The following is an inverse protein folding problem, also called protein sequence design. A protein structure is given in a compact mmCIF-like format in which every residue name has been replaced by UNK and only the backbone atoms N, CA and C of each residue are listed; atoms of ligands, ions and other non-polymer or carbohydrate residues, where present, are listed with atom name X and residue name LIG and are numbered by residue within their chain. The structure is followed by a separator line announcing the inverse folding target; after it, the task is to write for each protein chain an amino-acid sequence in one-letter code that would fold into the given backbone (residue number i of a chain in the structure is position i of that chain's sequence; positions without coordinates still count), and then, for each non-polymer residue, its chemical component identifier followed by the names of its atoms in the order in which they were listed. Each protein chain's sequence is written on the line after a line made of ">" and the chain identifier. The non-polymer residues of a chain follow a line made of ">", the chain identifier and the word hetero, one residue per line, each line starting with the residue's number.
data_IF_057844419437
#
_entry.id   IF_057844419437
#
_cell.length_a   1.000
_cell.length_b   1.000
_cell.length_c   1.000
_cell.angle_alpha   90.00
_cell.angle_beta   90.00
_cell.angle_gamma   90.00
#
_symmetry.space_group_name_H-M   'P 1'
#
loop_
_entity.id
_entity.type
_entity.pdbx_description
1 polymer ?
#
# COMPACT_ATOMS: atom_id res chain seq x y z
N UNK A 1 -2.67 74.32 -20.64
CA UNK A 1 -1.34 74.04 -19.93
C UNK A 1 -1.97 73.68 -18.57
N UNK A 2 -2.23 72.13 -18.51
CA UNK A 2 -1.04 71.19 -17.95
C UNK A 2 -1.50 71.04 -16.48
N UNK A 3 -2.59 70.33 -16.10
CA UNK A 3 -2.92 69.77 -15.10
C UNK A 3 -3.05 68.82 -14.78
N UNK A 4 -1.59 67.51 -14.35
CA UNK A 4 -1.87 66.37 -14.19
C UNK A 4 -2.70 66.03 -13.28
N UNK A 5 -2.99 64.72 -12.87
CA UNK A 5 -3.88 63.95 -11.62
C UNK A 5 -2.49 62.77 -11.24
N UNK A 6 -2.10 62.64 -10.42
CA UNK A 6 -1.52 61.65 -10.03
C UNK A 6 -2.60 60.80 -10.05
N UNK A 7 -2.23 59.47 -10.27
CA UNK A 7 -2.92 58.29 -10.11
C UNK A 7 -2.05 57.66 -8.86
N UNK A 8 -2.53 57.13 -7.87
CA UNK A 8 -2.22 56.56 -6.92
C UNK A 8 -1.89 55.05 -7.26
N UNK A 9 -1.18 54.48 -7.54
CA UNK A 9 -1.42 52.95 -7.87
C UNK A 9 -0.78 52.19 -6.40
N UNK A 10 -1.98 51.64 -6.03
CA UNK A 10 -1.98 50.75 -5.13
C UNK A 10 -1.20 49.44 -5.70
N UNK A 11 0.14 49.37 -5.07
CA UNK A 11 0.65 47.85 -5.32
C UNK A 11 -0.26 46.90 -4.50
N UNK A 12 -1.00 46.02 -4.63
CA UNK A 12 -1.33 44.43 -3.58
C UNK A 12 0.02 43.51 -3.39
N UNK A 13 0.37 43.76 -2.22
CA UNK A 13 1.66 43.24 -1.95
C UNK A 13 1.30 41.59 -2.49
N UNK A 14 2.25 40.87 -2.79
CA UNK A 14 2.20 39.54 -3.05
C UNK A 14 3.04 38.86 -2.11
N UNK A 15 2.15 38.40 -0.93
CA UNK A 15 2.99 37.73 0.46
C UNK A 15 2.03 36.67 1.12
N UNK A 16 1.52 35.87 -0.16
CA UNK A 16 0.75 35.01 0.27
C UNK A 16 1.76 33.25 0.09
N UNK A 17 2.92 33.33 -0.75
CA UNK A 17 3.50 32.09 -1.68
C UNK A 17 4.25 31.37 -0.39
N UNK A 18 5.34 32.10 0.37
CA UNK A 18 6.15 31.74 1.42
C UNK A 18 5.64 30.13 2.08
N UNK A 19 4.46 30.51 2.90
CA UNK A 19 4.49 29.65 4.19
C UNK A 19 4.06 28.28 3.15
N UNK A 20 3.49 28.29 1.76
CA UNK A 20 2.89 26.66 1.31
C UNK A 20 4.06 25.47 1.07
N UNK A 21 5.73 26.41 0.27
CA UNK A 21 6.24 25.81 -0.02
C UNK A 21 7.23 24.68 1.03
N UNK A 22 7.21 24.91 2.60
CA UNK A 22 7.94 24.11 3.45
C UNK A 22 7.35 22.74 3.69
N UNK A 23 5.56 22.76 3.90
CA UNK A 23 5.12 21.79 4.25
C UNK A 23 5.20 20.71 2.75
N UNK A 24 4.64 21.34 1.57
CA UNK A 24 5.06 21.07 0.70
C UNK A 24 5.90 19.72 0.30
N UNK A 25 7.29 20.42 0.47
CA UNK A 25 8.69 19.66 0.43
C UNK A 25 9.08 18.39 1.35
N UNK A 26 8.39 18.40 2.93
CA UNK A 26 8.46 17.91 4.16
C UNK A 26 7.47 16.68 3.45
N UNK A 27 6.17 17.15 2.98
CA UNK A 27 5.02 15.88 2.82
C UNK A 27 5.91 15.22 1.37
N UNK A 28 6.89 15.60 0.28
CA UNK A 28 6.83 15.35 -0.29
C UNK A 28 8.22 14.20 -0.10
N UNK A 29 9.42 14.84 0.95
CA UNK A 29 10.04 13.93 1.10
C UNK A 29 9.76 12.60 2.36
N UNK A 30 8.40 12.68 2.99
CA UNK A 30 7.74 11.69 3.61
C UNK A 30 7.34 10.98 2.65
N UNK A 31 6.75 11.20 1.22
CA UNK A 31 6.20 9.95 0.67
C UNK A 31 7.31 9.28 -0.34
N UNK A 32 8.52 10.12 -0.79
CA UNK A 32 9.82 9.47 -1.10
C UNK A 32 10.15 8.77 -0.33
N UNK A 33 10.45 8.91 0.85
CA UNK A 33 10.83 8.05 2.55
C UNK A 33 9.91 6.49 2.21
N UNK A 34 8.56 6.96 2.44
CA UNK A 34 7.76 5.95 2.33
C UNK A 34 7.70 4.69 1.73
N UNK A 35 7.70 5.64 0.15
CA UNK A 35 7.37 4.71 -1.22
C UNK A 35 8.84 3.79 -1.06
N UNK A 36 10.18 4.21 -0.40
CA UNK A 36 11.48 3.54 -0.68
C UNK A 36 11.19 2.44 0.64
N UNK A 37 10.76 2.72 1.74
CA UNK A 37 10.40 1.27 1.90
C UNK A 37 9.78 0.05 1.95
N UNK A 38 8.19 1.10 1.33
CA UNK A 38 7.76 -0.13 0.66
C UNK A 38 8.27 -1.06 -0.58
N UNK A 39 9.26 -0.02 -1.19
CA UNK A 39 9.92 -1.04 -2.22
C UNK A 39 10.71 -2.27 -1.88
N UNK A 40 11.34 -1.90 -0.65
CA UNK A 40 12.56 -2.89 0.15
C UNK A 40 11.55 -3.98 0.42
N UNK A 41 10.75 -3.88 1.21
CA UNK A 41 9.76 -4.70 1.51
C UNK A 41 9.33 -5.63 0.24
N UNK A 42 8.94 -5.12 -0.75
CA UNK A 42 8.82 -5.71 -1.61
C UNK A 42 9.98 -6.63 -2.79
N UNK A 43 10.85 -5.91 -2.68
CA UNK A 43 12.04 -6.53 -3.20
C UNK A 43 12.19 -7.70 -2.40
N UNK A 44 12.42 -7.99 -0.59
CA UNK A 44 12.37 -8.77 -0.12
C UNK A 44 11.64 -10.13 -0.67
N UNK A 45 10.30 -9.33 -0.57
CA UNK A 45 9.08 -10.53 -1.04
C UNK A 45 9.89 -11.11 -2.28
N UNK A 46 10.13 -10.54 -3.28
CA UNK A 46 10.16 -10.85 -4.58
C UNK A 46 11.60 -12.28 -3.93
N UNK A 47 12.82 -11.51 -3.24
CA UNK A 47 14.02 -12.57 -3.14
C UNK A 47 13.18 -13.85 -1.98
N UNK A 48 12.30 -13.85 -1.79
CA UNK A 48 12.20 -15.00 -0.16
C UNK A 48 12.70 -14.26 1.16
N UNK A 49 13.01 -13.48 1.49
CA UNK A 49 13.91 -13.11 2.49
C UNK A 49 13.15 -12.11 3.31
N UNK A 50 11.95 -12.01 3.03
CA UNK A 50 11.17 -10.70 4.17
C UNK A 50 10.00 -10.64 3.59
N UNK A 51 9.12 -9.43 3.96
CA UNK A 51 7.97 -9.23 3.16
C UNK A 51 7.34 -7.97 4.02
N UNK A 52 6.22 -7.13 3.12
CA UNK A 52 5.67 -6.48 3.25
C UNK A 52 4.81 -6.88 4.79
N UNK A 53 4.62 -7.76 4.91
CA UNK A 53 3.91 -7.70 6.47
C UNK A 53 4.53 -7.55 7.51
N UNK A 54 5.91 -7.52 7.63
CA UNK A 54 6.93 -7.54 8.17
C UNK A 54 7.06 -5.58 8.83
N UNK A 55 6.70 -4.98 7.97
CA UNK A 55 6.05 -3.60 8.43
C UNK A 55 4.99 -3.15 8.79
N UNK A 56 3.95 -4.25 9.22
CA UNK A 56 2.62 -3.90 10.27
C UNK A 56 3.18 -3.96 11.69
N UNK A 57 2.53 -2.71 11.73
CA UNK A 57 2.44 -2.21 13.36
C UNK A 57 1.53 -3.45 14.30
N UNK A 58 1.51 -3.76 15.44
CA UNK A 58 1.38 -4.49 15.99
C UNK A 58 -0.46 -4.39 16.27
N UNK A 59 -0.78 -2.90 16.40
CA UNK A 59 -2.00 -2.81 16.05
C UNK A 59 -2.61 -2.06 14.43
N UNK A 60 -2.04 -3.01 13.85
CA UNK A 60 -2.09 -2.58 12.27
C UNK A 60 -3.30 -2.79 12.04
N UNK A 61 -4.63 -2.41 11.51
CA UNK A 61 -5.81 -3.08 10.80
C UNK A 61 -5.88 -2.95 9.70
N UNK A 62 -6.00 -4.51 8.62
CA UNK A 62 -6.07 -4.79 7.61
C UNK A 62 -7.47 -5.01 7.09
N UNK A 63 -7.70 -4.17 5.70
CA UNK A 63 -9.24 -4.62 5.23
C UNK A 63 -8.66 -4.76 4.16
N UNK A 64 -9.75 -6.47 3.93
CA UNK A 64 -9.83 -7.01 2.59
C UNK A 64 -11.32 -6.03 2.23
N UNK A 65 -11.54 -5.43 0.88
CA UNK A 65 -12.50 -4.67 0.50
C UNK A 65 -13.49 -5.97 0.04
N UNK A 66 -14.57 -5.86 -1.04
CA UNK A 66 -15.11 -6.19 -1.86
C UNK A 66 -15.73 -7.99 -0.89
N UNK A 67 -16.05 -8.93 -2.13
CA UNK A 67 -16.83 -9.91 -1.26
C UNK A 67 -16.08 -11.36 -1.37
N UNK A 68 -14.86 -11.24 -1.36
CA UNK A 68 -14.09 -12.35 -1.06
C UNK A 68 -14.64 -13.28 0.28
N UNK A 69 -14.34 -14.82 0.69
CA UNK A 69 -14.26 -15.46 1.32
C UNK A 69 -13.45 -15.02 2.69
N UNK A 70 -12.50 -13.95 2.31
CA UNK A 70 -11.70 -13.02 3.58
C UNK A 70 -11.62 -11.56 3.63
N UNK A 71 -12.92 -11.19 2.80
CA UNK A 71 -13.43 -9.65 2.92
C UNK A 71 -14.13 -9.37 4.57
N UNK A 72 -12.91 -8.54 5.10
CA UNK A 72 -13.49 -7.95 6.66
C UNK A 72 -12.79 -7.16 6.81
N UNK A 73 -12.49 -6.28 7.88
CA UNK A 73 -11.85 -6.11 8.41
C UNK A 73 -10.82 -6.55 10.00
N UNK A 74 -9.86 -6.97 9.71
CA UNK A 74 -8.79 -7.45 10.54
C UNK A 74 -8.45 -6.73 11.86
N UNK A 75 -8.87 -6.43 12.83
CA UNK A 75 -8.62 -5.48 13.91
C UNK A 75 -6.94 -5.38 14.29
N UNK A 76 -5.84 -6.42 14.14
CA UNK A 76 -4.43 -5.99 14.34
C UNK A 76 -4.01 -7.18 13.52
N UNK A 77 -2.34 -6.70 13.72
CA UNK A 77 -1.30 -7.71 12.71
C UNK A 77 -1.93 -9.32 12.97
N UNK A 78 -2.17 -9.62 14.01
CA UNK A 78 -2.12 -11.22 14.36
C UNK A 78 -3.51 -11.92 13.92
N UNK A 79 -4.34 -11.16 13.68
CA UNK A 79 -5.78 -11.29 13.06
C UNK A 79 -5.80 -11.70 11.71
N UNK A 80 -4.83 -10.64 11.39
CA UNK A 80 -4.52 -10.69 9.49
C UNK A 80 -3.70 -12.07 9.18
N UNK A 81 -2.49 -12.24 10.15
CA UNK A 81 -1.81 -12.69 9.80
C UNK A 81 -2.28 -14.40 9.82
N UNK A 82 -3.01 -14.88 11.26
CA UNK A 82 -3.82 -16.17 11.62
C UNK A 82 -4.65 -16.48 10.72
N UNK A 83 -5.46 -15.71 9.69
CA UNK A 83 -6.14 -15.76 9.14
C UNK A 83 -6.48 -15.68 7.72
N UNK A 84 -5.16 -15.26 7.57
CA UNK A 84 -5.48 -14.80 6.11
C UNK A 84 -4.26 -15.30 5.65
N UNK A 85 -2.97 -14.68 5.97
CA UNK A 85 -1.56 -14.87 5.63
C UNK A 85 -1.19 -15.99 5.77
N UNK A 86 -0.78 -16.61 6.82
CA UNK A 86 -0.49 -17.98 7.10
C UNK A 86 -1.55 -19.02 6.52
N UNK A 87 -2.70 -19.24 6.27
CA UNK A 87 -3.36 -20.01 5.71
C UNK A 87 -3.18 -20.19 4.46
N UNK A 88 -3.07 -18.94 3.86
CA UNK A 88 -2.55 -18.74 2.10
C UNK A 88 -1.64 -19.26 1.58
N UNK A 89 -0.19 -19.13 2.91
CA UNK A 89 1.11 -19.34 2.54
C UNK A 89 1.01 -20.93 2.78
N UNK A 90 -0.20 -21.54 3.58
CA UNK A 90 0.05 -23.26 3.97
C UNK A 90 -0.55 -23.56 2.36
N UNK A 91 -1.34 -23.18 1.63
CA UNK A 91 -2.03 -23.56 0.52
C UNK A 91 -1.28 -23.53 -0.89
N UNK A 92 0.06 -22.72 -0.41
CA UNK A 92 0.71 -22.58 -1.81
C UNK A 92 2.00 -23.96 -1.54
N UNK A 93 2.83 -24.29 -2.48
CA UNK A 93 3.84 -24.78 -2.80
C UNK A 93 5.31 -24.23 -2.03
N UNK A 94 5.30 -23.05 -2.95
CA UNK A 94 6.49 -22.06 -2.39
C UNK A 94 5.46 -20.71 -2.29
N UNK A 95 6.54 -19.73 -1.74
CA UNK A 95 6.06 -18.48 -1.22
C UNK A 95 5.52 -17.76 -2.66
N UNK A 96 4.59 -16.74 -1.98
CA UNK A 96 3.89 -15.99 -3.69
C UNK A 96 4.79 -15.13 -3.99
N UNK A 97 4.95 -15.22 -5.49
CA UNK A 97 5.84 -13.65 -6.00
C UNK A 97 5.52 -13.02 -6.48
N UNK A 98 5.91 -11.51 -5.84
CA UNK A 98 5.16 -10.49 -5.91
C UNK A 98 6.03 -10.01 -7.62
N UNK A 99 4.96 -9.07 -8.08
CA UNK A 99 6.12 -8.39 -9.59
C UNK A 99 4.93 -6.84 -9.57
N UNK A 100 5.49 -5.72 -8.73
CA UNK A 100 5.32 -4.19 -9.17
C UNK A 100 4.94 -4.12 -9.89
N UNK A 101 4.15 -3.02 -10.73
CA UNK A 101 4.08 -2.10 -11.96
C UNK A 101 4.09 -1.42 -11.55
N UNK A 102 3.57 -0.46 -10.13
CA UNK A 102 4.16 0.61 -10.06
C UNK A 102 3.62 1.46 -8.33
N UNK A 103 3.92 1.61 -7.78
CA UNK A 103 4.35 2.52 -6.19
C UNK A 103 3.97 4.32 -6.46
N UNK A 104 2.76 4.39 -6.06
CA UNK A 104 2.18 5.72 -5.92
C UNK A 104 2.62 6.09 -4.84
N UNK A 105 2.69 7.39 -4.08
CA UNK A 105 2.91 8.14 -2.35
C UNK A 105 2.43 9.49 -2.42
N UNK A 106 1.67 9.48 -1.92
CA UNK A 106 1.33 11.01 -0.96
C UNK A 106 1.07 11.00 0.67
N UNK A 107 2.19 11.95 1.23
CA UNK A 107 2.25 12.23 2.28
C UNK A 107 2.47 10.84 2.78
N UNK A 108 1.31 10.27 3.79
CA UNK A 108 1.93 9.06 4.41
C UNK A 108 1.68 7.82 4.07
N UNK A 109 0.55 7.84 2.86
CA UNK A 109 0.04 6.66 2.04
C UNK A 109 0.85 6.12 1.36
N UNK A 110 0.89 5.25 0.61
CA UNK A 110 1.79 4.43 -0.32
C UNK A 110 0.85 3.44 -0.45
N UNK A 111 0.21 3.96 -1.94
CA UNK A 111 0.02 2.66 -3.26
C UNK A 111 0.76 2.29 -4.03
N UNK A 112 0.47 0.55 -3.75
CA UNK A 112 1.15 -0.26 -4.86
C UNK A 112 0.01 -0.95 -5.82
N UNK A 113 0.26 -1.06 -6.85
CA UNK A 113 -0.25 -1.87 -7.97
C UNK A 113 1.07 -2.95 -8.24
N UNK A 114 0.58 -4.13 -7.81
CA UNK A 114 1.70 -5.63 -8.14
C UNK A 114 0.77 -6.59 -8.70
N UNK A 115 1.04 -6.90 -9.85
CA UNK A 115 0.85 -8.93 -9.86
C UNK A 115 1.66 -9.64 -8.89
N UNK A 116 0.84 -10.70 -8.33
CA UNK A 116 1.38 -11.87 -7.51
C UNK A 116 1.07 -13.49 -7.91
N UNK A 117 2.05 -14.47 -8.43
CA UNK A 117 1.62 -15.68 -8.59
C UNK A 117 2.66 -16.81 -8.08
N UNK A 118 2.08 -17.79 -7.84
CA UNK A 118 2.42 -19.01 -8.27
C UNK A 118 2.25 -20.34 -7.96
N UNK A 119 2.61 -21.23 -7.40
CA UNK A 119 1.97 -22.53 -7.74
C UNK A 119 1.56 -23.42 -6.43
N UNK A 120 -0.17 -23.49 -6.62
CA UNK A 120 -0.86 -23.99 -5.21
C UNK A 120 -0.28 -25.99 -5.05
N UNK A 121 -1.00 -25.93 -4.06
CA UNK A 121 -0.22 -27.75 -3.66
C UNK A 121 -1.23 -28.56 -4.31
N UNK A 122 -2.40 -28.06 -5.22
CA UNK A 122 -2.84 -29.08 -5.99
C UNK A 122 -2.23 -29.15 -7.27
N UNK A 123 -0.80 -28.09 -7.63
CA UNK A 123 -0.22 -28.27 -8.67
C UNK A 123 -1.09 -26.97 -10.06
N UNK A 124 -1.66 -26.70 -9.68
CA UNK A 124 -2.54 -25.24 -10.09
C UNK A 124 -1.64 -23.81 -10.20
N UNK A 125 -2.08 -23.30 -10.86
CA UNK A 125 -1.41 -22.03 -11.11
C UNK A 125 -2.25 -20.31 -9.93
N UNK A 126 -1.88 -20.02 -9.51
CA UNK A 126 -2.22 -19.06 -8.82
C UNK A 126 -1.89 -17.57 -9.24
N UNK A 127 -2.55 -16.69 -9.72
CA UNK A 127 -2.20 -14.80 -10.33
C UNK A 127 -3.36 -14.35 -10.05
N UNK A 128 -3.19 -13.40 -9.57
CA UNK A 128 -3.77 -11.99 -9.20
C UNK A 128 -3.23 -11.05 -9.01
N UNK A 129 -4.18 -9.55 -9.51
CA UNK A 129 -3.10 -8.35 -9.52
C UNK A 129 -4.12 -7.82 -8.27
N UNK A 130 -3.21 -6.85 -7.46
CA UNK A 130 -3.89 -6.25 -6.13
C UNK A 130 -3.27 -4.66 -6.44
N UNK A 131 -4.15 -3.69 -5.40
CA UNK A 131 -4.03 -2.71 -5.08
C UNK A 131 -3.89 -2.66 -3.50
N UNK A 132 -2.81 -2.25 -3.43
CA UNK A 132 -2.51 -1.78 -1.61
C UNK A 132 -2.45 -0.66 -1.44
N UNK A 133 -3.35 -0.26 -0.78
CA UNK A 133 -2.94 1.69 0.43
C UNK A 133 -2.58 1.12 1.43
N UNK A 134 -1.62 1.49 1.69
CA UNK A 134 -0.74 1.47 2.90
C UNK A 134 -0.66 2.77 3.72
N UNK A 135 -1.33 3.26 4.69
CA UNK A 135 -1.05 4.45 5.50
C UNK A 135 0.17 3.94 6.75
N UNK A 136 1.55 4.33 6.39
CA UNK A 136 2.72 4.69 6.83
C UNK A 136 2.86 5.74 8.15
N UNK A 137 3.02 5.31 9.38
CA UNK A 137 3.99 5.98 10.31
C UNK A 137 5.17 5.66 10.85
N UNK A 138 6.31 6.49 10.89
CA UNK A 138 7.60 6.36 11.49
C UNK A 138 8.17 4.37 11.05
N UNK A 139 7.67 4.50 9.90
CA UNK A 139 8.00 3.43 8.89
C UNK A 139 7.18 1.85 9.36
N UNK A 140 6.37 1.99 9.71
CA UNK A 140 5.35 1.45 9.99
C UNK A 140 3.98 1.38 9.44
N UNK A 141 3.52 0.15 8.65
CA UNK A 141 2.21 0.08 8.70
C UNK A 141 1.17 -0.15 9.36
N UNK A 142 0.17 0.94 9.97
CA UNK A 142 -0.86 1.58 11.13
C UNK A 142 -1.55 0.87 10.45
N UNK A 143 -2.14 0.97 9.00
CA UNK A 143 -3.44 0.62 8.23
C UNK A 143 -3.25 0.39 6.58
N UNK A 144 -3.78 -0.56 6.62
CA UNK A 144 -4.14 -1.32 4.69
C UNK A 144 -5.05 -1.61 4.68
N UNK A 145 -5.66 -0.96 3.20
CA UNK A 145 -6.94 -1.65 2.34
C UNK A 145 -5.96 -2.51 1.06
N UNK A 146 -7.01 -3.53 0.99
CA UNK A 146 -6.11 -4.69 -0.20
C UNK A 146 -7.49 -4.68 -1.02
N UNK A 147 -7.44 -4.54 -2.48
CA UNK A 147 -7.91 -5.18 -3.73
C UNK A 147 -7.70 -5.71 -4.04
N UNK A 148 -8.54 -6.55 -4.36
CA UNK A 148 -7.29 -7.94 -5.97
C UNK A 148 -8.85 -8.56 -6.22
N UNK A 149 -8.75 -9.56 -7.52
CA UNK A 149 -9.73 -10.42 -8.29
C UNK A 149 -10.00 -11.56 -6.97
N UNK A 150 -11.18 -10.95 -6.36
CA UNK A 150 -12.13 -12.09 -5.61
C UNK A 150 -12.63 -13.49 -5.67
N UNK A 151 -12.76 -13.63 -7.20
CA UNK A 151 -13.16 -14.64 -7.65
C UNK A 151 -11.80 -16.00 -8.13
N UNK A 152 -10.83 -15.20 -8.55
CA UNK A 152 -9.65 -15.88 -8.59
C UNK A 152 -9.04 -16.32 -7.09
N UNK A 153 -9.15 -15.33 -5.84
CA UNK A 153 -9.25 -15.90 -4.40
C UNK A 153 -10.00 -16.63 -4.32
N UNK A 154 -10.73 -16.66 -3.98
CA UNK A 154 -12.01 -17.65 -3.82
C UNK A 154 -11.84 -18.81 -4.12
N UNK A 155 -11.94 -19.08 -5.69
CA UNK A 155 -11.42 -20.95 -5.99
C UNK A 155 -10.06 -20.96 -5.52
N UNK A 156 -9.52 -20.31 -5.39
CA UNK A 156 -7.95 -21.12 -4.84
C UNK A 156 -8.56 -21.22 -3.07
N UNK A 157 -8.82 -20.37 -2.33
CA UNK A 157 -9.50 -20.54 -1.07
C UNK A 157 -10.33 -21.78 -0.97
N UNK A 158 -11.05 -22.35 -2.05
CA UNK A 158 -11.67 -23.59 -1.78
C UNK A 158 -11.26 -24.39 -2.13
N UNK A 159 -10.61 -24.51 -3.64
CA UNK A 159 -10.10 -25.95 -4.03
C UNK A 159 -8.86 -26.18 -3.24
N UNK A 160 -7.86 -25.61 -2.69
CA UNK A 160 -7.21 -25.85 -1.73
C UNK A 160 -7.06 -25.90 -0.40
N UNK A 161 -6.77 -26.99 0.36
CA UNK A 161 -6.97 -26.96 1.68
C UNK A 161 -5.50 -26.90 2.28
N UNK A 162 -5.20 -26.06 3.40
CA UNK A 162 -4.04 -25.73 4.05
C UNK A 162 -3.37 -26.79 4.80
N UNK A 163 -2.17 -27.21 4.50
CA UNK A 163 -1.52 -28.11 5.42
C UNK A 163 -0.81 -27.12 6.49
N UNK A 164 -1.02 -28.28 7.60
CA UNK A 164 -0.53 -27.68 9.17
C UNK A 164 0.79 -27.02 8.75
#
# INVERSE_FOLDING_TARGET
>A
MAGFGTLLAVAVSGFAVAALAPLAHARADTADANKAIIQRAFDAWAAGTGGPYDLLADDAAWTITGNSLASKTYPNREAFMSEVIRPFNARMRAGLKPSIRNIYAEGDTVVVFFDASGTARDGKPYANTYAWFLDLKDGKIGKAHAFFDSIAFNDFWTRVQPVP
#
